data_IF_412705244512
#
_entry.id   IF_412705244512
#
_cell.length_a   1.000
_cell.length_b   1.000
_cell.length_c   1.000
_cell.angle_alpha   90.00
_cell.angle_beta   90.00
_cell.angle_gamma   90.00
#
_symmetry.space_group_name_H-M   'P 1'
#
loop_
_entity.id
_entity.type
_entity.pdbx_description
1 polymer ?
#
# COMPACT_ATOMS: atom_id res chain seq x y z
N UNK A 1 -16.82 -6.56 17.26
CA UNK A 1 -16.92 -6.84 16.17
C UNK A 1 -15.76 -5.57 16.02
N UNK A 2 -14.01 -5.76 15.45
CA UNK A 2 -13.36 -4.78 15.29
C UNK A 2 -12.91 -4.42 14.36
N UNK A 3 -12.32 -3.28 13.69
CA UNK A 3 -12.04 -3.37 12.72
C UNK A 3 -10.42 -2.87 12.76
N UNK A 4 -9.89 -3.79 11.95
CA UNK A 4 -8.05 -3.92 11.68
C UNK A 4 -7.81 -2.92 10.36
N UNK A 5 -7.29 -2.06 10.65
CA UNK A 5 -7.22 -0.82 9.68
C UNK A 5 -5.71 -1.29 9.45
N UNK A 6 -5.47 -1.14 8.22
CA UNK A 6 -4.15 -1.15 7.16
C UNK A 6 -4.24 -0.21 6.68
N UNK A 7 -3.33 1.46 7.08
CA UNK A 7 -3.76 2.78 5.90
C UNK A 7 -1.87 2.61 5.20
N UNK A 8 -2.28 3.03 4.04
CA UNK A 8 -0.92 2.91 3.26
C UNK A 8 -1.39 3.56 1.94
N UNK A 9 -0.07 4.68 1.30
CA UNK A 9 -0.31 4.73 -0.23
C UNK A 9 -0.43 3.42 -1.20
N UNK A 10 -0.08 2.58 -0.99
CA UNK A 10 -0.29 1.16 -1.78
C UNK A 10 0.69 1.52 -3.23
N UNK A 11 1.83 2.16 -3.10
CA UNK A 11 2.20 2.59 -4.51
C UNK A 11 4.01 1.99 -5.21
N UNK A 12 3.81 0.97 -5.28
CA UNK A 12 2.71 -0.13 -5.69
C UNK A 12 2.24 -0.91 -4.35
N UNK A 13 1.29 -2.22 -4.53
CA UNK A 13 1.19 -2.87 -3.05
C UNK A 13 2.12 -3.61 -3.44
N UNK A 14 2.89 -3.90 -2.32
CA UNK A 14 4.68 -4.63 -2.38
C UNK A 14 4.19 -5.70 -1.04
N UNK A 15 5.77 -6.26 -0.76
CA UNK A 15 5.70 -7.14 0.66
C UNK A 15 5.18 -6.87 2.06
N UNK A 16 6.18 -5.85 1.81
CA UNK A 16 5.91 -4.60 2.96
C UNK A 16 4.71 -4.57 3.61
N UNK A 17 3.05 -3.99 2.61
CA UNK A 17 2.33 -4.43 2.55
C UNK A 17 1.39 -5.63 3.31
N UNK A 18 1.78 -6.49 2.60
CA UNK A 18 1.24 -7.67 2.38
C UNK A 18 1.51 -8.35 4.22
N UNK A 19 2.62 -7.79 4.57
CA UNK A 19 3.36 -8.32 5.96
C UNK A 19 2.47 -7.51 6.99
N UNK A 20 1.89 -6.13 6.73
CA UNK A 20 1.23 -5.59 7.37
C UNK A 20 -0.24 -6.02 7.43
N UNK A 21 -0.92 -6.41 6.72
CA UNK A 21 -2.23 -7.08 6.44
C UNK A 21 -2.23 -8.22 6.87
N UNK A 22 -1.48 -9.57 6.36
CA UNK A 22 -1.32 -10.51 7.57
C UNK A 22 -1.24 -10.53 8.73
N UNK A 23 -0.19 -9.54 9.19
CA UNK A 23 -0.07 -9.06 10.61
C UNK A 23 -1.59 -8.92 11.39
N UNK A 24 -2.20 -7.97 10.67
CA UNK A 24 -3.44 -7.70 11.08
C UNK A 24 -5.00 -8.55 10.89
N UNK A 25 -4.68 -9.69 10.01
CA UNK A 25 -5.18 -10.36 10.12
C UNK A 25 -5.19 -12.02 10.80
N UNK A 26 -3.98 -12.24 11.43
CA UNK A 26 -3.95 -13.19 12.71
C UNK A 26 -4.68 -12.33 14.15
N UNK A 27 -4.87 -11.42 13.81
CA UNK A 27 -6.09 -10.87 15.17
C UNK A 27 -7.76 -10.73 15.01
N UNK A 28 -7.91 -11.24 13.78
CA UNK A 28 -9.10 -10.70 12.92
C UNK A 28 -9.98 -11.98 13.73
N UNK A 29 -11.02 -12.34 14.32
CA UNK A 29 -11.96 -13.40 14.81
C UNK A 29 -13.19 -12.92 14.01
N UNK A 30 -14.22 -14.22 14.57
CA UNK A 30 -15.43 -14.18 13.77
C UNK A 30 -16.10 -12.56 13.79
N UNK A 31 -16.62 -12.06 12.91
CA UNK A 31 -17.26 -10.80 12.85
C UNK A 31 -16.13 -9.90 12.59
N UNK A 32 -15.32 -9.66 13.31
CA UNK A 32 -14.42 -8.24 12.63
C UNK A 32 -14.28 -8.56 11.12
N UNK A 33 -13.78 -7.06 10.81
CA UNK A 33 -13.14 -6.33 9.56
C UNK A 33 -12.35 -6.40 9.35
N UNK A 34 -11.23 -6.90 8.13
CA UNK A 34 -9.63 -6.68 7.77
C UNK A 34 -9.94 -4.97 6.84
N UNK A 35 -9.79 -3.73 6.88
CA UNK A 35 -9.99 -2.94 6.07
C UNK A 35 -8.73 -2.51 5.53
N UNK A 36 -8.68 -1.82 4.20
CA UNK A 36 -7.12 -1.47 3.86
C UNK A 36 -7.99 -0.23 2.89
N UNK A 37 -6.64 0.92 4.18
CA UNK A 37 -7.61 2.04 3.57
C UNK A 37 -6.42 2.92 2.52
N UNK A 38 -6.67 3.01 1.29
CA UNK A 38 -5.68 3.42 0.49
C UNK A 38 -5.39 5.44 0.51
N UNK A 39 -4.51 5.55 1.15
CA UNK A 39 -4.79 7.14 1.06
C UNK A 39 -4.36 7.54 0.11
N UNK A 40 -4.34 9.26 -0.23
CA UNK A 40 -3.77 10.17 -1.23
C UNK A 40 -4.54 9.24 -2.53
N UNK A 41 -5.77 9.24 -2.42
CA UNK A 41 -6.93 8.68 -3.49
C UNK A 41 -6.88 9.55 -4.51
N UNK A 42 -6.42 10.61 -4.14
CA UNK A 42 -7.16 11.71 -5.68
C UNK A 42 -5.10 11.98 -6.71
N UNK A 43 -4.21 11.09 -6.06
CA UNK A 43 -2.47 10.95 -6.55
C UNK A 43 -3.32 9.73 -7.91
N UNK A 44 -2.03 9.52 -8.59
CA UNK A 44 -2.03 9.26 -9.65
C UNK A 44 -1.10 9.68 -10.70
N UNK A 45 -0.11 9.32 -11.83
CA UNK A 45 0.55 9.48 -12.96
C UNK A 45 1.51 11.05 -12.34
N UNK A 46 1.60 10.22 -11.13
CA UNK A 46 2.83 11.21 -10.53
C UNK A 46 4.40 10.27 -10.47
N UNK A 47 5.39 10.81 -10.36
CA UNK A 47 6.73 10.27 -10.03
C UNK A 47 6.45 9.25 -8.48
N UNK A 48 6.05 9.89 -7.53
CA UNK A 48 5.86 9.39 -6.33
C UNK A 48 4.30 8.51 -6.01
N UNK A 49 3.53 8.92 -7.13
CA UNK A 49 2.11 8.22 -7.18
C UNK A 49 1.97 7.74 -8.35
N UNK A 50 2.52 6.90 -8.97
CA UNK A 50 1.99 6.45 -10.34
C UNK A 50 0.72 6.18 -10.86
N UNK A 51 0.29 5.12 -9.78
CA UNK A 51 -0.78 4.27 -10.06
C UNK A 51 -1.86 4.86 -9.52
N UNK A 52 -2.90 5.23 -9.80
CA UNK A 52 -4.90 5.90 -9.45
C UNK A 52 -5.11 4.78 -8.53
N UNK A 53 -5.83 5.62 -7.31
CA UNK A 53 -6.41 4.58 -6.69
C UNK A 53 -7.41 3.22 -6.87
N UNK A 54 -7.69 3.36 -8.25
CA UNK A 54 -8.39 1.89 -8.91
C UNK A 54 -7.55 1.13 -8.93
N UNK A 55 -6.43 1.60 -9.22
CA UNK A 55 -5.53 0.42 -9.79
C UNK A 55 -4.63 -0.49 -8.75
N UNK A 56 -4.20 0.78 -7.82
CA UNK A 56 -4.31 0.28 -6.44
C UNK A 56 -4.74 -0.49 -5.68
N UNK A 57 -6.46 -0.16 -5.93
CA UNK A 57 -7.19 -0.99 -5.55
C UNK A 57 -7.03 -2.55 -6.37
N UNK A 58 -7.44 -2.48 -7.86
CA UNK A 58 -7.20 -3.68 -8.41
C UNK A 58 -5.95 -4.40 -7.65
N UNK A 59 -5.15 -3.97 -7.58
CA UNK A 59 -3.27 -4.53 -7.23
C UNK A 59 -3.86 -5.62 -5.82
N UNK A 60 -4.58 -4.92 -4.94
CA UNK A 60 -4.61 -5.41 -3.33
C UNK A 60 -6.05 -6.63 -3.81
N UNK A 61 -6.58 -6.45 -4.68
CA UNK A 61 -8.05 -7.44 -4.76
C UNK A 61 -7.48 -8.61 -5.22
N UNK A 62 -7.22 -8.92 -6.41
CA UNK A 62 -5.92 -9.80 -7.06
C UNK A 62 -5.23 -10.22 -6.14
N UNK A 63 -4.12 -10.01 -5.20
CA UNK A 63 -3.23 -10.35 -4.09
C UNK A 63 -4.64 -10.96 -3.38
N UNK A 64 -5.16 -9.88 -2.81
CA UNK A 64 -6.31 -10.64 -1.53
C UNK A 64 -6.99 -11.78 -1.63
N UNK A 65 -7.39 -11.87 -3.18
CA UNK A 65 -8.18 -13.00 -3.88
C UNK A 65 -7.32 -14.46 -4.11
N UNK A 66 -5.72 -14.43 -4.36
CA UNK A 66 -5.04 -15.12 -4.57
C UNK A 66 -4.67 -15.62 -3.07
N UNK A 67 -4.65 -14.89 -2.04
CA UNK A 67 -4.33 -15.13 -0.48
C UNK A 67 -5.55 -15.91 0.33
N UNK A 68 -6.67 -15.64 -0.50
CA UNK A 68 -8.33 -16.43 0.19
C UNK A 68 -8.47 -15.36 1.48
N UNK A 69 -8.22 -14.24 1.22
CA UNK A 69 -8.20 -13.09 2.06
C UNK A 69 -9.66 -11.87 1.70
N UNK A 70 -10.56 -12.23 2.54
CA UNK A 70 -11.98 -11.43 2.43
C UNK A 70 -10.99 -9.83 3.14
N UNK A 71 -11.06 -8.76 2.66
CA UNK A 71 -10.81 -7.33 3.05
C UNK A 71 -12.19 -6.50 2.47
N UNK A 72 -12.29 -5.48 3.23
CA UNK A 72 -12.92 -4.22 3.07
C UNK A 72 -11.74 -3.42 2.13
N UNK A 73 -12.29 -2.82 1.32
CA UNK A 73 -11.05 -1.88 0.45
C UNK A 73 -12.00 -0.80 0.83
N UNK A 74 -11.37 0.46 1.53
CA UNK A 74 -11.68 2.52 1.27
C UNK A 74 -10.63 3.25 0.63
N UNK A 75 -10.97 4.26 0.33
CA UNK A 75 -10.01 4.88 -0.31
C UNK A 75 -10.39 6.46 0.37
N UNK A 76 -8.97 7.10 0.91
CA UNK A 76 -8.98 8.48 1.42
C UNK A 76 -8.65 9.58 0.76
N UNK A 77 -9.06 10.35 0.70
CA UNK A 77 -8.15 11.98 -0.09
C UNK A 77 -7.72 12.56 1.00
N UNK A 78 -6.44 13.34 1.05
CA UNK A 78 -5.61 13.73 1.63
C UNK A 78 -6.65 15.30 1.89
N UNK A 79 -6.50 15.63 2.92
CA UNK A 79 -6.93 17.34 3.45
C UNK A 79 -5.51 17.85 3.87
N UNK A 80 -5.37 19.26 3.46
CA UNK A 80 -4.75 20.09 3.99
C UNK A 80 -4.74 20.67 5.00
N UNK A 81 -5.37 19.87 5.85
CA UNK A 81 -5.30 19.89 7.39
C UNK A 81 -4.59 18.91 8.55
N UNK A 82 -3.61 19.04 8.61
CA UNK A 82 -3.24 17.90 9.62
C UNK A 82 -3.64 17.73 10.62
N UNK A 83 -3.79 18.65 11.63
CA UNK A 83 -4.34 18.44 13.20
C UNK A 83 -5.98 17.25 12.84
N UNK A 84 -6.45 17.46 11.90
CA UNK A 84 -7.83 16.96 11.25
C UNK A 84 -7.81 15.39 10.41
N UNK A 85 -6.79 15.26 10.29
CA UNK A 85 -6.43 14.41 9.10
C UNK A 85 -6.75 12.82 9.59
N UNK A 86 -7.15 12.39 10.91
CA UNK A 86 -7.39 11.17 11.50
C UNK A 86 -8.66 11.48 11.48
N UNK A 87 -9.50 11.98 11.75
CA UNK A 87 -11.03 12.63 12.00
C UNK A 87 -11.46 12.47 10.70
N UNK A 88 -10.92 12.92 9.27
CA UNK A 88 -11.50 12.81 8.27
C UNK A 88 -11.35 11.03 8.44
N UNK A 89 -10.56 10.71 8.23
CA UNK A 89 -9.83 9.32 7.70
C UNK A 89 -10.59 8.55 8.21
N UNK A 90 -10.74 8.63 9.75
CA UNK A 90 -12.08 7.47 10.51
C UNK A 90 -13.25 7.37 10.15
N UNK A 91 -13.51 9.02 9.27
CA UNK A 91 -15.23 8.79 8.73
C UNK A 91 -15.73 7.89 7.70
N UNK A 92 -14.41 7.49 6.83
CA UNK A 92 -14.17 6.27 5.51
C UNK A 92 -13.85 5.15 6.12
N UNK A 93 -12.88 4.72 6.82
CA UNK A 93 -12.34 3.15 7.55
C UNK A 93 -12.58 3.00 8.59
N UNK A 94 -13.59 3.99 9.16
CA UNK A 94 -14.41 3.46 10.70
C UNK A 94 -13.35 3.31 11.74
N UNK A 95 -14.09 3.01 13.47
CA UNK A 95 -12.93 3.28 14.07
C UNK A 95 -12.64 1.61 14.40
N UNK A 96 -11.65 1.35 15.09
CA UNK A 96 -10.74 0.27 14.84
C UNK A 96 -8.84 0.20 15.95
N UNK A 97 -8.40 -0.47 15.44
CA UNK A 97 -7.32 -0.98 15.68
C UNK A 97 -6.43 -0.84 14.16
N UNK A 98 -5.48 0.24 14.52
CA UNK A 98 -4.61 0.37 13.68
C UNK A 98 -3.52 -0.39 13.48
N UNK A 99 -3.25 -0.97 12.37
CA UNK A 99 -1.70 -1.83 12.21
C UNK A 99 -0.69 -1.19 11.42
N UNK A 100 0.16 -0.64 12.05
CA UNK A 100 1.57 -0.13 10.84
C UNK A 100 2.75 -0.13 11.51
N UNK A 101 3.47 -0.38 10.59
CA UNK A 101 5.19 0.32 10.50
C UNK A 101 5.81 1.06 10.64
N UNK A 102 4.93 2.60 9.97
CA UNK A 102 5.61 3.87 10.27
C UNK A 102 5.22 4.76 11.74
N UNK A 103 6.03 5.10 12.20
CA UNK A 103 6.24 5.56 13.48
C UNK A 103 5.48 7.08 13.57
N UNK A 104 5.58 7.67 12.23
CA UNK A 104 5.10 8.89 12.41
C UNK A 104 3.20 8.53 12.17
N UNK A 105 3.04 7.49 11.92
CA UNK A 105 1.74 7.36 11.48
C UNK A 105 0.69 6.66 12.79
N UNK A 106 1.90 6.02 13.35
CA UNK A 106 1.83 5.37 14.64
C UNK A 106 1.25 6.19 15.83
N UNK A 107 2.07 7.39 15.91
CA UNK A 107 2.08 8.78 17.05
C UNK A 107 0.62 9.35 16.28
N UNK A 108 0.79 9.53 15.31
CA UNK A 108 -0.43 10.37 14.85
C UNK A 108 -1.74 9.93 14.91
N UNK A 109 -2.01 8.51 14.95
CA UNK A 109 -3.20 8.06 15.40
C UNK A 109 -3.52 7.59 16.60
N UNK A 110 -2.25 7.47 17.80
CA UNK A 110 -2.17 7.47 19.16
C UNK A 110 -2.73 8.58 19.59
N UNK A 111 -2.19 9.79 18.97
CA UNK A 111 -2.27 10.88 19.49
C UNK A 111 -4.39 11.16 19.23
N UNK A 112 -4.89 10.67 18.07
CA UNK A 112 -6.00 10.82 18.06
C UNK A 112 -6.65 9.68 18.92
N UNK A 113 -5.97 9.03 19.90
CA UNK A 113 -6.92 7.81 20.67
C UNK A 113 -7.73 6.80 20.48
N UNK A 114 -6.66 6.33 18.73
CA UNK A 114 -7.05 4.84 18.55
C UNK A 114 -5.60 3.61 19.30
N UNK A 115 -6.15 2.34 19.40
CA UNK A 115 -5.65 1.41 19.40
C UNK A 115 -4.34 1.30 18.31
N UNK A 116 -3.18 1.10 18.17
CA UNK A 116 -2.01 1.12 17.31
C UNK A 116 -1.35 0.11 17.46
N UNK A 117 -1.37 -1.26 16.82
CA UNK A 117 -0.74 -2.28 16.66
C UNK A 117 1.04 -1.87 15.65
N UNK A 118 2.12 -2.25 15.97
CA UNK A 118 3.31 -2.36 15.37
C UNK A 118 3.99 -3.53 15.31
N UNK A 119 3.62 -4.27 14.22
CA UNK A 119 4.71 -5.50 14.34
C UNK A 119 5.70 -5.54 13.60
N UNK A 120 6.70 -6.26 14.32
CA UNK A 120 8.20 -6.09 13.71
C UNK A 120 8.33 -6.37 13.03
N UNK A 121 8.97 -5.87 11.65
CA UNK A 121 9.09 -5.86 10.23
C UNK A 121 10.60 -5.78 10.08
N UNK A 122 11.28 -7.27 9.85
CA UNK A 122 12.21 -7.76 9.22
C UNK A 122 12.33 -6.81 7.62
N UNK A 123 13.75 -6.44 7.14
CA UNK A 123 13.92 -5.75 5.87
C UNK A 123 12.87 -4.92 5.72
N UNK A 124 12.32 -3.74 6.82
CA UNK A 124 11.64 -2.68 6.15
C UNK A 124 12.86 -2.23 4.67
N UNK A 125 13.84 -2.02 4.99
CA UNK A 125 14.60 -1.30 3.96
C UNK A 125 14.53 -1.96 2.31
N UNK A 126 14.20 -3.03 2.77
CA UNK A 126 13.68 -3.88 1.22
C UNK A 126 12.80 -3.38 0.28
N UNK A 127 11.31 -3.19 1.18
CA UNK A 127 10.43 -3.24 1.30
C UNK A 127 9.67 -1.19 0.92
N UNK A 128 10.68 -0.39 1.18
CA UNK A 128 10.02 0.84 0.86
C UNK A 128 10.07 0.95 -0.22
N UNK A 129 8.58 1.93 0.02
CA UNK A 129 7.56 2.17 -1.60
C UNK A 129 8.68 3.24 -3.05
N UNK A 130 9.39 4.13 -2.05
CA UNK A 130 10.56 4.34 -2.61
C UNK A 130 11.22 3.88 -3.87
N UNK A 131 12.00 2.16 -3.29
CA UNK A 131 12.99 1.70 -3.75
C UNK A 131 12.33 0.85 -4.68
N UNK A 132 11.20 0.03 -4.01
CA UNK A 132 10.10 -0.31 -4.89
C UNK A 132 9.63 0.06 -6.33
N UNK A 133 9.41 1.25 -6.26
CA UNK A 133 9.22 2.46 -7.59
C UNK A 133 10.29 2.41 -8.19
N UNK A 134 11.78 2.62 -7.78
CA UNK A 134 12.66 2.50 -7.92
C UNK A 134 13.51 1.29 -8.99
N UNK A 135 13.26 0.58 -8.70
CA UNK A 135 13.52 -0.97 -9.79
C UNK A 135 12.75 -1.47 -10.23
N UNK A 136 11.14 -1.10 -10.12
CA UNK A 136 10.29 -1.02 -11.13
C UNK A 136 10.54 -0.12 -12.51
N UNK A 137 10.57 0.95 -12.13
CA UNK A 137 11.26 2.03 -12.93
C UNK A 137 12.38 1.63 -13.78
N UNK A 138 13.31 0.96 -13.52
CA UNK A 138 14.50 0.38 -13.92
C UNK A 138 14.26 -0.85 -15.18
N UNK A 139 12.98 -1.17 -14.72
CA UNK A 139 12.23 -2.10 -15.77
C UNK A 139 11.38 -1.90 -16.20
N UNK A 140 11.02 -0.54 -16.53
CA UNK A 140 9.87 -0.21 -17.05
C UNK A 140 10.13 0.22 -18.94
N UNK A 141 11.06 -0.22 -18.87
CA UNK A 141 11.16 -0.06 -20.48
C UNK A 141 12.17 -1.62 -20.76
N UNK A 142 12.30 -2.81 -20.30
CA UNK A 142 12.50 -4.24 -20.26
C UNK A 142 11.41 -4.78 -20.99
N UNK A 143 11.46 -5.15 -21.70
CA UNK A 143 10.06 -5.81 -22.62
C UNK A 143 10.61 -7.16 -22.73
N UNK A 144 10.94 -7.62 -21.53
CA UNK A 144 10.94 -9.01 -20.84
C UNK A 144 10.13 -9.57 -19.90
N UNK A 145 8.75 -10.11 -19.67
CA UNK A 145 8.23 -10.20 -18.16
C UNK A 145 9.12 -11.34 -17.29
N UNK A 146 9.65 -12.36 -17.82
CA UNK A 146 10.57 -13.14 -17.22
C UNK A 146 11.62 -12.59 -16.21
N UNK A 147 12.64 -11.57 -16.72
CA UNK A 147 13.44 -10.75 -15.99
C UNK A 147 12.05 -9.63 -15.40
N UNK A 148 11.04 -8.98 -15.32
CA UNK A 148 10.09 -8.81 -14.71
C UNK A 148 9.62 -8.98 -13.68
N UNK A 149 9.62 -10.57 -13.71
CA UNK A 149 9.14 -11.40 -12.65
C UNK A 149 10.26 -11.59 -11.86
N UNK A 150 11.58 -12.26 -12.11
CA UNK A 150 12.08 -12.68 -11.68
C UNK A 150 13.02 -11.33 -10.46
N UNK A 151 13.00 -10.35 -11.16
CA UNK A 151 13.48 -8.60 -10.23
C UNK A 151 13.01 -8.48 -9.03
N UNK A 152 11.06 -7.93 -9.74
CA UNK A 152 10.26 -7.66 -8.78
C UNK A 152 9.74 -8.58 -7.86
N UNK A 153 10.29 -10.09 -8.16
CA UNK A 153 9.71 -10.69 -7.30
C UNK A 153 10.28 -11.05 -5.89
N UNK A 154 11.47 -10.69 -5.85
CA UNK A 154 12.18 -9.78 -4.38
C UNK A 154 11.71 -8.76 -3.70
N UNK A 155 10.63 -8.14 -3.64
CA UNK A 155 9.61 -7.11 -3.17
C UNK A 155 8.45 -6.78 -3.33
N UNK A 156 7.95 -7.30 -4.53
CA UNK A 156 6.38 -7.35 -4.85
C UNK A 156 5.71 -8.76 -5.08
N UNK A 157 4.36 -8.79 -4.06
CA UNK A 157 3.92 -10.12 -4.67
C UNK A 157 3.61 -10.63 -6.23
N UNK A 158 3.85 -12.06 -6.31
CA UNK A 158 3.12 -12.30 -7.70
C UNK A 158 1.99 -11.91 -8.38
N UNK A 159 0.52 -11.79 -7.89
CA UNK A 159 -0.38 -11.34 -8.05
C UNK A 159 -0.28 -9.84 -8.66
N UNK A 160 0.43 -9.18 -7.88
CA UNK A 160 0.80 -7.45 -8.48
C UNK A 160 1.59 -7.54 -9.90
N UNK A 161 2.79 -8.18 -9.66
CA UNK A 161 3.81 -8.08 -10.47
C UNK A 161 2.58 -8.88 -12.01
N UNK A 162 1.80 -9.73 -11.90
CA UNK A 162 0.99 -9.98 -13.26
C UNK A 162 0.11 -9.19 -13.71
N UNK A 163 -0.55 -8.20 -12.60
CA UNK A 163 -1.12 -7.26 -12.65
C UNK A 163 -0.91 -5.82 -13.40
N UNK A 164 0.89 -5.92 -13.25
CA UNK A 164 1.82 -4.52 -13.85
C UNK A 164 1.70 -5.24 -15.15
N UNK A 165 2.47 -6.36 -15.19
CA UNK A 165 2.68 -6.27 -16.94
C UNK A 165 1.35 -6.46 -17.64
N UNK A 166 0.36 -7.34 -17.35
CA UNK A 166 -0.78 -6.90 -18.07
C UNK A 166 -1.41 -6.37 -18.31
N UNK A 167 -1.11 -4.95 -17.75
CA UNK A 167 -1.51 -3.90 -18.07
C UNK A 167 -1.13 -2.85 -18.60
N UNK A 168 0.05 -3.38 -18.76
CA UNK A 168 1.23 -2.23 -19.11
C UNK A 168 1.88 -0.81 -18.14
N UNK A 169 1.62 -1.32 -16.96
CA UNK A 169 1.67 -0.29 -15.40
C UNK A 169 2.77 -0.19 -15.57
N UNK A 170 3.97 -0.21 -15.79
CA UNK A 170 5.28 -0.11 -15.65
C UNK A 170 5.24 0.77 -16.28
N UNK A 171 5.34 0.76 -17.53
CA UNK A 171 5.72 1.57 -18.70
C UNK A 171 5.73 3.52 -18.38
N UNK A 172 4.94 3.53 -17.80
CA UNK A 172 4.24 5.21 -17.40
C UNK A 172 5.65 5.71 -16.04
N UNK A 173 6.27 4.53 -16.10
CA UNK A 173 7.49 4.71 -14.86
C UNK A 173 8.80 5.28 -15.61
N UNK A 174 8.94 5.08 -16.67
CA UNK A 174 9.29 5.67 -18.11
C UNK A 174 9.38 7.15 -18.29
N UNK A 175 8.46 7.50 -18.03
CA UNK A 175 7.99 9.05 -18.22
C UNK A 175 8.01 10.05 -17.52
N UNK A 176 7.90 9.72 -16.41
CA UNK A 176 8.13 10.65 -15.21
C UNK A 176 9.74 11.46 -15.32
N UNK A 177 10.23 12.13 -15.09
CA UNK A 177 11.41 12.98 -15.37
C UNK A 177 12.17 12.63 -13.96
N UNK A 178 13.45 12.23 -14.11
CA UNK A 178 14.72 12.25 -13.02
C UNK A 178 14.89 13.21 -12.20
N UNK A 179 13.79 13.67 -11.41
CA UNK A 179 14.51 13.99 -9.98
C UNK A 179 15.53 13.62 -9.61
N UNK A 180 16.53 13.91 -9.27
CA UNK A 180 18.08 13.57 -8.27
C UNK A 180 17.14 13.67 -7.24
N UNK A 181 16.59 12.39 -6.37
CA UNK A 181 16.18 12.86 -4.79
C UNK A 181 15.17 14.04 -4.68
N UNK A 182 13.75 12.87 -4.83
CA UNK A 182 12.96 13.73 -3.11
C UNK A 182 12.51 12.69 -2.86
N UNK A 183 12.78 12.65 -1.57
CA UNK A 183 12.91 12.20 -0.28
C UNK A 183 11.37 11.99 0.17
#
# INVERSE_FOLDING_TARGET
MTRYIVLGRFQPFHMGHQYLVESAFNHVEEGDKLVLAIGSKQAGWEPNNPWTAEEREAMIREWAQQSDLTVEIVAIEDINDPPNWVSHAREIHGEGVLVTTDDSTAELYRNAGFEVREPEMNQRELFEGWRVRQTAKMLSTVYDDEAVREVLGASIPKSVIEWLIENDALFRLSTFETGVHAG
#
